data_IF_522934871427
#
_entry.id   IF_522934871427
#
_cell.length_a   1.000
_cell.length_b   1.000
_cell.length_c   1.000
_cell.angle_alpha   90.00
_cell.angle_beta   90.00
_cell.angle_gamma   90.00
#
_symmetry.space_group_name_H-M   'P 1'
#
loop_
_entity.id
_entity.type
_entity.pdbx_description
1 polymer ?
#
# COMPACT_ATOMS: atom_id res chain seq x y z
N UNK A 1 -7.65 -15.95 8.62
CA UNK A 1 -6.22 -15.50 7.61
C UNK A 1 -5.19 -14.44 9.20
N UNK A 2 -5.83 -13.70 8.91
CA UNK A 2 -4.73 -12.27 9.83
C UNK A 2 -4.81 -12.72 11.20
N UNK A 3 -6.17 -13.59 11.73
CA UNK A 3 -5.90 -13.94 13.19
C UNK A 3 -4.79 -15.49 13.61
N UNK A 4 -5.23 -16.43 12.33
CA UNK A 4 -4.54 -17.24 12.29
C UNK A 4 -3.05 -17.19 12.39
N UNK A 5 -2.69 -16.04 11.66
CA UNK A 5 -0.73 -15.92 10.63
C UNK A 5 -0.12 -14.79 11.59
N UNK A 6 -1.11 -14.51 13.10
CA UNK A 6 -0.42 -13.74 13.62
C UNK A 6 -0.36 -14.63 15.44
N UNK A 7 -1.18 -15.96 15.50
CA UNK A 7 -1.21 -16.34 16.59
C UNK A 7 -0.28 -16.83 17.11
N UNK A 8 0.75 -17.79 16.35
CA UNK A 8 1.90 -17.83 16.97
C UNK A 8 2.71 -16.54 17.85
N UNK A 9 2.47 -15.13 18.15
CA UNK A 9 2.81 -14.35 19.07
C UNK A 9 2.20 -14.41 20.26
N UNK A 10 0.95 -15.36 20.37
CA UNK A 10 -0.04 -15.59 21.50
C UNK A 10 -1.31 -14.02 22.05
N UNK A 11 -0.98 -13.72 23.05
CA UNK A 11 -1.59 -12.63 23.21
C UNK A 11 -1.00 -10.73 23.43
N UNK A 12 0.37 -11.08 22.80
CA UNK A 12 0.53 -9.97 22.31
C UNK A 12 0.26 -9.18 21.19
N UNK A 13 -1.20 -9.85 20.48
CA UNK A 13 -1.50 -9.35 19.57
C UNK A 13 -3.09 -9.57 19.30
N UNK A 14 -3.80 -8.24 19.35
CA UNK A 14 -5.19 -8.58 19.37
C UNK A 14 -5.53 -7.67 17.76
N UNK A 15 -6.10 -8.82 17.11
CA UNK A 15 -7.35 -8.51 15.73
C UNK A 15 -8.25 -8.07 16.05
N UNK A 16 -8.33 -6.87 15.01
CA UNK A 16 -9.40 -6.13 15.18
C UNK A 16 -10.06 -6.01 14.03
N UNK A 17 -11.68 -6.21 13.76
CA UNK A 17 -12.56 -5.78 12.21
C UNK A 17 -13.11 -4.41 12.39
N UNK A 18 -12.50 -3.71 11.55
CA UNK A 18 -13.20 -2.12 11.71
C UNK A 18 -13.24 -1.36 10.12
N UNK A 19 -13.83 -0.52 10.34
CA UNK A 19 -13.58 0.47 9.91
C UNK A 19 -11.81 1.37 9.25
N UNK A 20 -11.29 1.99 8.88
CA UNK A 20 -9.99 2.28 9.26
C UNK A 20 -10.93 4.27 9.80
N UNK A 21 -11.96 4.23 8.81
CA UNK A 21 -12.50 5.63 9.27
C UNK A 21 -13.16 6.00 10.61
N UNK A 22 -13.67 4.59 11.13
CA UNK A 22 -14.59 4.87 12.80
C UNK A 22 -13.27 3.04 13.18
N UNK A 23 -12.42 3.67 14.01
CA UNK A 23 -11.67 2.96 14.90
C UNK A 23 -12.24 2.57 15.97
N UNK A 24 -12.59 1.18 16.98
CA UNK A 24 -13.31 1.70 17.78
C UNK A 24 -12.05 1.53 19.08
N UNK A 25 -11.83 2.27 19.13
CA UNK A 25 -10.49 2.99 20.05
C UNK A 25 -10.73 4.28 20.66
N UNK A 26 -10.36 4.49 21.88
CA UNK A 26 -10.77 5.82 22.21
C UNK A 26 -9.88 6.97 22.31
N UNK A 27 -9.74 8.03 21.46
CA UNK A 27 -8.61 9.10 21.53
C UNK A 27 -7.83 9.05 22.37
N UNK A 28 -6.31 9.06 22.07
CA UNK A 28 -5.51 9.37 22.90
C UNK A 28 -4.86 8.06 23.48
N UNK A 29 -5.41 6.84 22.86
CA UNK A 29 -4.62 5.39 23.95
C UNK A 29 -3.66 5.30 23.24
N UNK A 30 -3.22 5.17 22.27
CA UNK A 30 -2.53 4.55 21.28
C UNK A 30 -0.85 5.31 21.48
N UNK A 31 0.09 4.66 21.29
CA UNK A 31 1.44 4.88 21.25
C UNK A 31 2.23 4.89 20.11
N UNK A 32 1.90 4.37 19.02
CA UNK A 32 2.44 4.52 17.14
C UNK A 32 1.09 4.06 16.78
N UNK A 33 1.08 4.67 15.91
CA UNK A 33 0.25 3.35 14.42
C UNK A 33 1.01 3.64 13.11
N UNK A 34 0.97 2.88 12.20
CA UNK A 34 1.58 2.57 11.19
C UNK A 34 0.46 2.25 10.61
N UNK A 35 0.61 2.56 8.91
CA UNK A 35 -0.39 1.98 7.86
C UNK A 35 0.77 1.75 6.65
N UNK A 36 0.62 0.68 5.87
CA UNK A 36 1.85 0.26 4.78
C UNK A 36 1.12 -0.07 3.46
N UNK A 37 0.84 0.76 2.53
CA UNK A 37 0.00 0.27 1.18
C UNK A 37 -1.48 -0.03 1.43
N UNK A 38 -2.34 1.16 1.94
CA UNK A 38 -4.01 0.89 2.98
C UNK A 38 -4.66 1.88 2.34
N UNK A 39 -3.58 3.50 2.83
CA UNK A 39 -4.66 3.99 2.64
C UNK A 39 -5.00 4.39 0.89
N UNK A 40 -3.83 4.49 0.07
CA UNK A 40 -4.65 4.84 -1.64
C UNK A 40 -5.44 3.60 -1.92
N UNK A 41 -6.31 3.00 -1.32
CA UNK A 41 -7.34 1.68 -1.48
C UNK A 41 -8.44 2.15 -0.50
N UNK A 42 -8.76 3.55 0.26
CA UNK A 42 -9.39 3.86 0.45
C UNK A 42 -9.77 4.98 -0.19
N UNK A 43 -11.55 4.93 -0.19
CA UNK A 43 -12.48 5.76 -0.85
C UNK A 43 -12.02 7.30 0.00
N UNK A 44 -11.62 7.98 0.80
CA UNK A 44 -10.85 9.03 1.12
C UNK A 44 -9.47 8.98 2.31
N UNK A 45 -8.54 8.68 1.75
CA UNK A 45 -6.88 8.39 2.10
C UNK A 45 -6.56 9.80 3.23
N UNK A 46 -7.36 10.87 3.50
CA UNK A 46 -7.00 12.10 4.37
C UNK A 46 -7.62 11.92 5.42
N UNK A 47 -9.27 11.60 5.19
CA UNK A 47 -9.99 10.87 6.12
C UNK A 47 -9.26 9.76 7.11
N UNK A 48 -8.87 8.80 6.28
CA UNK A 48 -8.15 7.80 7.12
C UNK A 48 -6.53 8.18 7.83
N UNK A 49 -6.07 8.89 7.22
CA UNK A 49 -5.05 9.73 8.33
C UNK A 49 -5.14 10.45 9.30
N UNK A 50 -6.07 10.94 9.29
CA UNK A 50 -6.53 12.07 10.22
C UNK A 50 -7.90 11.08 11.52
N UNK A 51 -8.27 9.75 11.07
CA UNK A 51 -8.72 9.10 11.92
C UNK A 51 -7.65 7.94 12.14
N UNK A 52 -6.33 7.86 11.90
CA UNK A 52 -5.40 7.24 13.16
C UNK A 52 -4.49 8.18 14.04
N UNK A 53 -4.69 9.49 12.95
CA UNK A 53 -3.98 10.40 14.14
C UNK A 53 -4.50 10.98 15.57
N UNK A 54 -6.17 10.63 15.55
CA UNK A 54 -6.67 10.31 16.70
C UNK A 54 -6.87 10.03 17.80
N UNK A 55 -6.60 8.31 17.50
CA UNK A 55 -6.05 7.37 18.39
C UNK A 55 -4.62 7.58 19.16
N UNK A 56 -3.39 8.48 18.52
CA UNK A 56 -2.51 8.75 19.34
C UNK A 56 -2.95 9.18 20.35
N UNK A 57 -2.06 8.66 21.71
CA UNK A 57 -1.82 9.60 23.10
C UNK A 57 -0.64 10.69 22.45
N UNK A 58 -0.94 11.73 23.38
CA UNK A 58 -0.06 12.64 23.47
C UNK A 58 1.61 12.48 23.75
N UNK A 59 2.50 12.93 22.47
CA UNK A 59 3.62 12.25 22.47
C UNK A 59 3.78 10.99 21.28
N UNK A 60 2.29 10.11 20.96
CA UNK A 60 1.78 9.37 20.03
C UNK A 60 3.13 9.72 18.66
N UNK A 61 3.36 8.35 17.37
CA UNK A 61 3.95 8.68 16.86
C UNK A 61 3.22 8.10 15.13
N UNK A 62 3.16 8.48 14.05
CA UNK A 62 2.35 8.31 13.00
C UNK A 62 3.46 7.85 11.87
N UNK A 63 3.15 6.57 11.46
CA UNK A 63 4.24 6.18 9.94
C UNK A 63 2.62 5.86 9.53
N UNK A 64 3.12 6.63 7.60
CA UNK A 64 1.88 6.28 6.91
C UNK A 64 2.42 6.14 5.67
N UNK A 65 2.45 5.17 5.00
CA UNK A 65 3.22 4.89 3.01
C UNK A 65 1.82 4.77 2.68
N UNK A 66 1.89 5.36 1.18
CA UNK A 66 1.15 5.43 -0.06
C UNK A 66 2.09 5.39 -0.92
N UNK A 67 0.76 5.44 -2.07
CA UNK A 67 1.30 5.59 -3.69
C UNK A 67 1.67 7.15 -3.63
N UNK A 68 2.78 7.64 -3.97
CA UNK A 68 3.21 9.01 -4.44
C UNK A 68 2.19 9.39 -5.76
N UNK A 69 1.54 10.76 -5.85
CA UNK A 69 1.17 11.47 -6.91
C UNK A 69 1.88 11.55 -7.97
N UNK A 70 2.60 10.98 -9.00
CA UNK A 70 3.58 11.32 -9.82
C UNK A 70 3.16 11.09 -11.20
N UNK A 71 4.02 11.14 -12.18
CA UNK A 71 3.77 10.93 -13.71
C UNK A 71 3.98 9.40 -14.26
N UNK A 72 4.73 8.82 -13.06
CA UNK A 72 4.55 6.98 -13.44
C UNK A 72 2.82 6.35 -14.01
N UNK A 73 2.20 6.92 -13.38
CA UNK A 73 0.96 6.14 -13.81
C UNK A 73 0.43 6.21 -15.25
N UNK A 74 1.06 7.04 -16.10
CA UNK A 74 0.69 7.05 -17.95
C UNK A 74 1.62 6.13 -18.17
N UNK A 75 2.79 5.93 -17.56
CA UNK A 75 3.95 4.86 -18.20
C UNK A 75 3.24 3.08 -18.14
N UNK A 76 2.14 2.96 -17.36
CA UNK A 76 1.50 1.78 -17.07
C UNK A 76 -0.36 1.95 -17.70
N UNK A 77 -0.03 2.13 -19.32
CA UNK A 77 -1.59 2.22 -20.00
C UNK A 77 -2.67 0.66 -19.47
N UNK A 78 -1.37 -0.38 -20.01
CA UNK A 78 -2.47 -1.57 -19.91
C UNK A 78 -2.81 -2.30 -18.54
N UNK A 79 -2.32 -1.84 -17.48
CA UNK A 79 -2.74 -1.88 -16.29
C UNK A 79 -3.86 -0.87 -15.81
N UNK A 80 -4.03 0.56 -16.33
CA UNK A 80 -5.22 1.28 -16.78
C UNK A 80 -6.31 1.01 -16.86
N UNK A 81 -6.41 0.09 -18.55
CA UNK A 81 -6.87 -0.43 -19.39
C UNK A 81 -7.61 -1.72 -18.71
N UNK A 82 -6.93 -2.23 -18.21
CA UNK A 82 -7.42 -3.53 -17.54
C UNK A 82 -8.18 -3.50 -15.87
N UNK A 83 -7.63 -2.42 -15.56
CA UNK A 83 -8.63 -1.64 -13.97
C UNK A 83 -10.48 -1.16 -14.48
N UNK A 84 -10.36 -1.05 -15.87
CA UNK A 84 -11.70 -0.19 -16.02
C UNK A 84 -12.81 -1.81 -16.12
N UNK A 85 -12.12 -3.06 -15.25
CA UNK A 85 -13.40 -3.90 -15.35
C UNK A 85 -12.75 -4.59 -14.13
N UNK A 86 -11.47 -5.47 -13.93
CA UNK A 86 -11.55 -5.84 -12.79
C UNK A 86 -11.54 -5.43 -11.41
N UNK A 87 -11.48 -4.45 -11.16
CA UNK A 87 -12.35 -3.85 -9.69
C UNK A 87 -13.24 -4.34 -9.27
N UNK A 88 -14.40 -5.25 -10.38
CA UNK A 88 -15.49 -5.24 -10.28
C UNK A 88 -15.77 -7.17 -10.24
N UNK A 89 -14.46 -7.65 -10.51
CA UNK A 89 -14.59 -9.21 -10.51
C UNK A 89 -14.45 -9.93 -9.09
N UNK A 90 -14.90 -11.16 -9.38
CA UNK A 90 -14.70 -12.10 -8.26
C UNK A 90 -13.59 -12.48 -7.82
N UNK A 91 -13.29 -12.15 -6.50
CA UNK A 91 -11.62 -12.91 -5.89
C UNK A 91 -11.11 -13.79 -6.95
N UNK A 92 -11.42 -15.11 -6.72
CA UNK A 92 -11.09 -16.42 -7.33
C UNK A 92 -11.42 -15.69 -8.50
N UNK A 93 -12.00 -15.68 -9.35
CA UNK A 93 -11.48 -14.95 -10.76
C UNK A 93 -10.21 -14.45 -11.38
N UNK A 94 -9.97 -13.45 -10.36
CA UNK A 94 -9.28 -12.60 -10.33
C UNK A 94 -7.87 -12.95 -9.93
N UNK A 95 -8.03 -13.78 -8.89
CA UNK A 95 -6.71 -14.30 -8.94
C UNK A 95 -5.88 -15.67 -10.07
N UNK A 96 -7.26 -16.01 -10.12
CA UNK A 96 -7.09 -16.99 -11.03
C UNK A 96 -6.27 -16.04 -12.59
N UNK A 97 -6.87 -14.50 -13.15
CA UNK A 97 -6.38 -14.03 -14.08
C UNK A 97 -5.06 -13.64 -13.17
N UNK A 98 -4.72 -13.20 -12.60
CA UNK A 98 -3.13 -12.57 -12.11
C UNK A 98 -2.37 -13.70 -12.41
N UNK A 99 -2.91 -14.64 -11.88
CA UNK A 99 -1.56 -16.23 -11.88
C UNK A 99 -1.80 -16.33 -13.77
N UNK A 100 -2.49 -16.17 -14.63
CA UNK A 100 -2.50 -16.70 -15.67
C UNK A 100 -1.22 -15.82 -15.99
N UNK A 101 -1.62 -14.18 -15.78
CA UNK A 101 -0.43 -12.84 -16.42
C UNK A 101 0.32 -13.21 -15.84
N UNK A 102 0.92 -13.88 -14.62
CA UNK A 102 2.42 -13.73 -14.19
C UNK A 102 3.01 -15.12 -14.68
N UNK A 103 2.11 -16.12 -14.69
CA UNK A 103 2.52 -16.95 -15.62
C UNK A 103 3.57 -16.95 -17.01
N UNK A 104 2.47 -15.97 -17.51
CA UNK A 104 2.97 -15.42 -19.02
C UNK A 104 4.48 -15.18 -18.98
N UNK A 105 4.31 -13.89 -18.41
CA UNK A 105 5.03 -12.52 -18.42
C UNK A 105 6.13 -12.66 -17.16
N UNK A 106 6.23 -13.31 -16.25
CA UNK A 106 7.18 -13.25 -15.15
C UNK A 106 8.34 -13.80 -15.40
N UNK A 107 8.31 -14.45 -16.78
CA UNK A 107 10.17 -14.95 -17.21
C UNK A 107 10.74 -14.44 -18.25
N UNK A 108 10.19 -13.42 -18.70
CA UNK A 108 10.46 -12.40 -19.79
C UNK A 108 10.86 -10.99 -18.67
N UNK A 109 10.14 -10.38 -17.65
CA UNK A 109 10.67 -9.86 -16.11
C UNK A 109 11.50 -9.89 -15.91
N UNK A 110 11.98 -11.41 -15.69
CA UNK A 110 12.91 -11.74 -14.83
C UNK A 110 14.09 -12.15 -15.77
N UNK A 111 13.97 -12.16 -16.69
CA UNK A 111 14.87 -12.54 -17.57
C UNK A 111 15.93 -11.04 -17.81
N UNK A 112 14.88 -10.34 -17.96
CA UNK A 112 15.14 -8.35 -18.40
C UNK A 112 15.63 -7.31 -17.29
N UNK A 113 15.51 -8.35 -15.68
CA UNK A 113 15.68 -7.47 -14.96
C UNK A 113 17.47 -6.66 -14.24
N UNK A 114 18.02 -7.39 -14.95
CA UNK A 114 19.68 -7.05 -14.58
C UNK A 114 19.61 -5.64 -15.71
N UNK A 115 18.93 -5.47 -17.24
CA UNK A 115 18.98 -5.15 -17.94
C UNK A 115 18.68 -3.83 -17.83
N UNK A 116 19.60 -2.20 -17.70
CA UNK A 116 18.99 -1.62 -17.08
C UNK A 116 18.01 -0.58 -18.05
N UNK A 117 18.33 -0.76 -19.38
CA UNK A 117 17.42 -0.20 -20.59
C UNK A 117 16.37 -0.68 -20.46
N UNK A 118 16.51 -2.30 -21.06
CA UNK A 118 14.96 -3.30 -20.64
C UNK A 118 14.36 -2.79 -19.55
N UNK A 119 14.27 -2.47 -18.05
CA UNK A 119 13.83 -2.24 -17.40
C UNK A 119 12.27 -1.18 -17.82
N UNK A 120 12.63 -0.43 -18.61
CA UNK A 120 11.84 0.42 -19.09
C UNK A 120 10.52 -0.41 -19.57
N UNK A 121 11.23 -1.07 -20.04
CA UNK A 121 10.15 -2.49 -20.57
C UNK A 121 9.11 -3.11 -20.25
N UNK A 122 9.48 -3.23 -18.94
CA UNK A 122 8.70 -3.84 -17.79
C UNK A 122 7.89 -3.20 -17.14
N UNK A 123 7.43 -1.49 -17.25
CA UNK A 123 6.27 -0.86 -17.44
C UNK A 123 5.09 -1.06 -18.57
N UNK A 124 5.37 -1.77 -19.45
CA UNK A 124 4.46 -2.34 -20.04
C UNK A 124 3.64 -3.52 -20.30
N UNK A 125 4.80 -4.46 -18.99
CA UNK A 125 4.19 -5.63 -18.69
C UNK A 125 2.77 -5.44 -18.25
N UNK A 126 1.76 -6.37 -18.02
CA UNK A 126 0.45 -6.82 -17.33
C UNK A 126 0.70 -7.05 -15.74
N UNK A 127 1.98 -6.95 -15.24
CA UNK A 127 2.07 -7.74 -13.86
C UNK A 127 3.06 -6.48 -13.26
N UNK A 128 2.74 -6.57 -12.00
CA UNK A 128 3.74 -5.77 -11.11
C UNK A 128 5.09 -6.45 -10.92
N UNK A 129 6.31 -5.82 -11.67
CA UNK A 129 7.53 -6.15 -11.73
C UNK A 129 8.22 -6.02 -10.18
N UNK A 130 8.84 -7.12 -9.76
CA UNK A 130 9.16 -6.92 -8.39
C UNK A 130 11.04 -7.36 -8.98
N UNK A 131 11.50 -6.45 -8.64
CA UNK A 131 13.13 -6.55 -9.18
C UNK A 131 14.23 -6.14 -7.60
N UNK A 132 13.92 -7.37 -6.98
CA UNK A 132 15.06 -7.33 -5.64
C UNK A 132 15.64 -8.18 -5.24
N UNK A 133 17.72 -8.05 -5.54
CA UNK A 133 18.36 -8.57 -5.80
C UNK A 133 18.72 -9.69 -4.03
N UNK A 134 17.84 -9.50 -3.09
CA UNK A 134 17.82 -10.26 -1.87
C UNK A 134 16.79 -11.00 -1.97
N UNK A 135 15.83 -11.44 -2.64
CA UNK A 135 14.80 -12.44 -2.99
C UNK A 135 15.51 -13.44 -4.23
N UNK A 136 15.05 -14.82 -3.72
CA UNK A 136 15.33 -15.89 -4.71
C UNK A 136 14.14 -15.76 -5.88
N UNK A 137 14.52 -16.26 -6.98
CA UNK A 137 13.37 -16.51 -7.64
C UNK A 137 11.97 -16.53 -7.16
N UNK A 138 11.46 -17.94 -6.88
CA UNK A 138 10.35 -17.78 -6.61
C UNK A 138 9.75 -17.12 -5.40
N UNK A 139 10.78 -16.50 -4.45
CA UNK A 139 10.07 -15.13 -3.84
C UNK A 139 9.76 -13.93 -4.68
N UNK A 140 10.27 -14.02 -5.51
CA UNK A 140 10.37 -12.40 -6.83
C UNK A 140 8.94 -13.08 -7.06
N UNK A 141 8.40 -14.35 -8.06
CA UNK A 141 7.77 -14.84 -8.59
C UNK A 141 6.52 -14.49 -7.70
N UNK A 142 6.56 -14.71 -6.29
CA UNK A 142 5.06 -14.44 -5.63
C UNK A 142 4.90 -13.52 -4.76
N UNK A 143 5.54 -12.52 -4.84
CA UNK A 143 5.59 -11.17 -4.63
C UNK A 143 5.18 -10.54 -6.30
N UNK A 144 5.42 -11.09 -7.10
CA UNK A 144 5.32 -10.20 -8.05
C UNK A 144 3.86 -10.52 -8.34
N UNK A 145 3.18 -11.90 -7.47
CA UNK A 145 1.40 -12.38 -8.10
C UNK A 145 1.00 -11.64 -6.96
N UNK A 146 1.15 -11.40 -5.74
CA UNK A 146 0.66 -10.43 -5.19
C UNK A 146 0.40 -9.15 -5.20
N UNK A 147 1.31 -8.53 -5.61
CA UNK A 147 1.47 -7.17 -6.16
C UNK A 147 0.62 -6.91 -7.32
N UNK A 148 0.55 -7.94 -8.06
CA UNK A 148 -0.18 -7.99 -9.68
C UNK A 148 -1.06 -8.25 -9.14
N UNK A 149 -1.75 -8.81 -8.32
CA UNK A 149 -3.09 -9.00 -7.35
C UNK A 149 -3.87 -7.55 -6.98
N UNK A 150 -3.01 -6.87 -6.20
CA UNK A 150 -2.99 -5.55 -5.39
C UNK A 150 -3.43 -4.94 -6.71
N UNK A 151 -2.98 -4.77 -7.56
CA UNK A 151 -2.86 -3.68 -8.91
C UNK A 151 -4.40 -3.73 -9.31
N UNK A 152 -5.39 -5.24 -9.68
CA UNK A 152 -6.12 -5.02 -10.34
C UNK A 152 -7.49 -5.27 -9.34
N UNK A 153 -7.33 -5.38 -7.78
CA UNK A 153 -8.49 -5.82 -7.17
C UNK A 153 -9.10 -4.81 -6.62
N UNK A 154 -8.61 -3.68 -6.14
CA UNK A 154 -9.29 -2.86 -5.35
C UNK A 154 -9.91 -1.36 -5.88
N UNK A 155 -11.03 -1.46 -5.67
CA UNK A 155 -11.90 -0.36 -5.98
C UNK A 155 -11.02 1.17 -6.46
N UNK A 156 -10.33 1.30 -5.55
CA UNK A 156 -10.07 2.82 -5.19
C UNK A 156 -7.95 2.96 -5.52
N UNK A 157 -7.58 3.36 -5.90
CA UNK A 157 -5.98 3.86 -6.59
C UNK A 157 -6.22 5.16 -6.43
N UNK A 158 -6.49 5.82 -4.80
CA UNK A 158 -6.12 7.19 -4.76
C UNK A 158 -4.57 7.74 -4.23
N UNK A 159 -3.77 7.96 -5.51
CA UNK A 159 -2.75 8.19 -5.03
C UNK A 159 -2.49 9.97 -4.55
N UNK A 160 -1.67 10.11 -3.24
CA UNK A 160 -1.69 11.02 -2.77
C UNK A 160 -0.44 11.79 -3.01
N UNK A 161 -0.14 12.84 -2.95
CA UNK A 161 1.02 13.99 -2.72
C UNK A 161 1.53 13.73 -1.33
N UNK A 162 2.47 13.47 -1.07
CA UNK A 162 3.44 13.66 0.56
C UNK A 162 3.06 15.23 0.89
N UNK A 163 3.33 16.10 0.09
CA UNK A 163 3.30 17.63 0.59
C UNK A 163 1.90 17.75 1.20
N UNK A 164 0.81 17.10 0.51
CA UNK A 164 -0.95 17.44 0.78
C UNK A 164 -0.93 16.84 2.44
N UNK A 165 -0.18 15.32 2.12
CA UNK A 165 -0.53 14.85 3.45
C UNK A 165 0.28 15.54 4.14
N UNK A 166 1.85 16.12 4.40
CA UNK A 166 1.97 16.91 5.45
C UNK A 166 1.61 17.76 5.48
N UNK A 167 1.14 18.78 4.95
CA UNK A 167 -0.34 19.73 5.49
C UNK A 167 -1.16 19.20 6.14
N UNK A 168 -1.69 18.14 5.73
CA UNK A 168 -2.43 17.60 6.69
C UNK A 168 -2.26 17.42 7.84
N UNK A 169 -1.42 16.67 7.91
CA UNK A 169 -0.39 16.68 9.51
C UNK A 169 -0.38 17.76 10.21
N UNK A 170 -0.06 19.05 9.80
CA UNK A 170 0.57 20.38 10.53
C UNK A 170 -1.33 21.10 10.90
N UNK A 171 -2.77 20.82 9.83
CA UNK A 171 -3.77 21.02 10.34
C UNK A 171 -4.27 20.34 11.38
N UNK A 172 -3.89 19.20 11.57
CA UNK A 172 -4.23 18.37 12.86
C UNK A 172 -3.37 18.41 14.06
N UNK A 173 -2.48 19.44 13.69
CA UNK A 173 -1.41 19.76 14.90
C UNK A 173 -0.25 18.73 15.36
N UNK A 174 -0.38 17.94 14.16
CA UNK A 174 1.44 17.22 14.40
C UNK A 174 2.46 17.90 14.41
N UNK A 175 3.24 17.61 14.88
CA UNK A 175 5.08 18.04 15.13
C UNK A 175 5.79 17.00 14.65
N UNK A 176 6.72 17.56 14.84
CA UNK A 176 7.87 16.62 13.69
C UNK A 176 7.74 15.79 12.32
N UNK A 177 7.34 16.52 11.58
CA UNK A 177 6.43 16.07 10.20
C UNK A 177 7.71 16.11 9.24
N UNK A 178 7.50 14.69 8.94
CA UNK A 178 8.44 14.54 7.92
C UNK A 178 7.65 14.13 6.54
N UNK A 179 7.85 14.26 5.76
CA UNK A 179 7.23 14.08 4.49
C UNK A 179 8.02 13.95 3.15
N UNK A 180 8.34 12.65 2.60
CA UNK A 180 8.65 12.57 1.57
C UNK A 180 8.49 11.86 0.36
N UNK A 181 8.43 11.42 -0.73
CA UNK A 181 7.77 11.28 -1.50
C UNK A 181 7.18 9.08 -1.05
N UNK A 182 6.34 9.04 -1.33
CA UNK A 182 5.29 8.01 -0.68
C UNK A 182 5.46 7.28 0.70
N UNK A 183 5.62 8.18 1.49
CA UNK A 183 5.66 8.71 2.86
C UNK A 183 5.80 9.79 3.72
N UNK A 184 4.81 9.58 4.85
CA UNK A 184 4.74 10.89 6.04
C UNK A 184 4.79 10.64 7.18
N UNK A 185 5.27 10.85 8.03
CA UNK A 185 5.59 10.41 9.45
C UNK A 185 5.46 11.86 10.22
N UNK A 186 4.94 11.72 11.49
CA UNK A 186 4.57 13.08 12.28
C UNK A 186 4.41 12.46 14.05
N UNK A 187 4.71 13.50 15.12
CA UNK A 187 4.18 12.78 16.35
C UNK A 187 3.14 13.98 16.73
N UNK A 188 2.20 13.22 17.76
CA UNK A 188 1.55 14.16 18.08
C UNK A 188 2.22 14.58 19.67
N UNK A 189 1.90 16.13 19.56
CA UNK A 189 2.15 17.55 20.83
C UNK A 189 2.26 15.96 22.03
N UNK A 190 3.45 16.66 22.92
CA UNK A 190 3.34 15.77 24.31
C UNK A 190 2.30 17.25 25.14
N UNK A 191 1.84 16.43 26.35
CA UNK A 191 0.89 17.24 26.90
C UNK A 191 1.60 18.41 27.50
#
# INVERSE_FOLDING_TARGET
ACRENLSVHGDHVNCLQASIFDLPLKPGIVDAVFSLGVIQHTPDPERAVASMASVLRPGGRLAVNFYEKDFWPWLQPIKYALRLTTPSWEQESLLGFCKALVKAFFPLSYAIRNVRKARLLSHFLPICTVHNPELNKQQQHDWTLLDTFDWYGPHYELRQRHTRLGALLGELNMKNIKARPGVVQASKPAA
#
